data_IF_860031295500
#
_entry.id   IF_860031295500
#
_cell.length_a   1.000
_cell.length_b   1.000
_cell.length_c   1.000
_cell.angle_alpha   90.00
_cell.angle_beta   90.00
_cell.angle_gamma   90.00
#
_symmetry.space_group_name_H-M   'P 1'
#
loop_
_entity.id
_entity.type
_entity.pdbx_description
1 polymer ?
#
# COMPACT_ATOMS: atom_id res chain seq x y z
N UNK A 1 22.39 -9.60 -30.51
CA UNK A 1 21.31 -9.92 -29.59
C UNK A 1 20.80 -7.88 -30.04
N UNK A 2 19.01 -8.30 -30.44
CA UNK A 2 18.67 -7.46 -30.50
C UNK A 2 18.12 -6.02 -29.64
N UNK A 3 18.78 -4.75 -29.63
CA UNK A 3 18.66 -3.31 -29.18
C UNK A 3 17.72 -2.94 -29.53
N UNK A 4 16.23 -2.15 -28.39
CA UNK A 4 15.76 -0.94 -29.38
C UNK A 4 15.45 -0.06 -28.22
N UNK A 5 15.41 1.18 -28.56
CA UNK A 5 15.56 2.39 -27.96
C UNK A 5 14.18 2.73 -27.36
N UNK A 6 13.67 2.90 -26.23
CA UNK A 6 12.54 3.51 -25.79
C UNK A 6 13.01 4.88 -25.09
N UNK A 7 12.71 6.08 -26.05
CA UNK A 7 12.78 7.46 -25.36
C UNK A 7 11.70 7.85 -24.46
N UNK A 8 11.82 8.00 -22.86
CA UNK A 8 10.77 9.04 -22.43
C UNK A 8 11.76 9.86 -21.76
N UNK A 9 11.38 11.16 -21.39
CA UNK A 9 12.07 12.58 -21.37
C UNK A 9 12.89 12.36 -20.28
N UNK A 10 14.19 12.79 -20.41
CA UNK A 10 15.47 12.30 -19.58
C UNK A 10 16.30 11.22 -19.03
N UNK A 11 16.00 9.81 -19.20
CA UNK A 11 16.85 9.26 -18.97
C UNK A 11 16.80 7.59 -19.81
N UNK A 12 18.00 7.81 -20.32
CA UNK A 12 18.29 6.71 -21.66
C UNK A 12 18.45 5.31 -21.01
N UNK A 13 17.32 4.35 -20.16
CA UNK A 13 17.64 3.10 -20.25
C UNK A 13 18.17 2.23 -21.23
N UNK A 14 18.92 1.45 -21.63
CA UNK A 14 19.10 0.07 -21.80
C UNK A 14 18.95 -0.97 -21.66
N UNK A 15 17.44 -1.75 -21.62
CA UNK A 15 17.21 -3.08 -21.33
C UNK A 15 16.87 -4.18 -22.16
N UNK A 16 17.77 -5.00 -21.62
CA UNK A 16 17.81 -6.05 -22.22
C UNK A 16 16.52 -6.99 -22.07
N UNK A 17 16.09 -7.43 -23.17
CA UNK A 17 15.22 -8.45 -23.58
C UNK A 17 15.37 -9.75 -23.38
N UNK A 18 14.81 -10.62 -22.71
CA UNK A 18 14.90 -11.60 -22.84
C UNK A 18 13.48 -12.78 -23.47
N UNK A 19 14.73 -13.75 -24.47
CA UNK A 19 13.77 -14.48 -25.12
C UNK A 19 13.47 -15.79 -24.46
N UNK A 20 12.00 -15.80 -24.38
CA UNK A 20 11.39 -16.76 -23.60
C UNK A 20 10.10 -17.56 -24.68
N UNK A 21 10.50 -18.89 -24.47
CA UNK A 21 9.13 -19.76 -25.34
C UNK A 21 8.23 -19.99 -23.90
N UNK A 22 6.73 -19.58 -24.58
CA UNK A 22 5.63 -19.96 -23.78
C UNK A 22 4.78 -20.72 -25.13
N UNK A 23 3.91 -21.90 -24.00
CA UNK A 23 2.36 -21.88 -24.75
C UNK A 23 1.25 -20.83 -24.69
N UNK A 24 0.86 -20.58 -25.88
CA UNK A 24 -0.19 -19.82 -25.64
C UNK A 24 -1.41 -20.39 -25.13
N UNK A 25 -1.71 -19.23 -24.12
CA UNK A 25 -3.33 -19.78 -23.40
C UNK A 25 -4.33 -19.75 -23.99
N UNK A 26 -4.34 -19.09 -25.19
CA UNK A 26 -5.93 -18.75 -26.35
C UNK A 26 -5.53 -19.84 -27.59
N UNK A 27 -4.36 -20.04 -27.86
CA UNK A 27 -4.29 -20.52 -29.45
C UNK A 27 -3.52 -22.00 -29.17
N UNK A 28 -2.81 -22.15 -27.91
CA UNK A 28 -2.67 -23.85 -27.76
C UNK A 28 -0.97 -23.76 -28.30
N UNK A 29 -0.76 -23.17 -28.74
CA UNK A 29 0.52 -23.12 -29.52
C UNK A 29 1.92 -22.18 -29.05
N UNK A 30 3.03 -22.89 -29.31
CA UNK A 30 4.16 -22.65 -29.12
C UNK A 30 5.12 -21.55 -29.53
N UNK A 31 5.00 -20.46 -28.75
CA UNK A 31 6.24 -19.26 -29.46
C UNK A 31 6.86 -18.66 -28.68
N UNK A 32 7.91 -18.28 -29.28
CA UNK A 32 9.23 -17.53 -28.69
C UNK A 32 9.34 -16.10 -28.85
N UNK A 33 8.80 -15.31 -27.66
CA UNK A 33 8.65 -13.89 -27.59
C UNK A 33 10.10 -13.37 -27.07
N UNK A 34 10.24 -11.91 -27.24
CA UNK A 34 10.86 -11.19 -27.00
C UNK A 34 10.10 -9.99 -25.40
N UNK A 35 10.48 -10.59 -24.09
CA UNK A 35 9.87 -9.44 -23.27
C UNK A 35 10.87 -8.61 -22.12
N UNK A 36 10.44 -7.89 -21.45
CA UNK A 36 10.86 -7.26 -20.71
C UNK A 36 10.84 -7.62 -19.61
N UNK A 37 12.39 -8.18 -18.88
CA UNK A 37 12.46 -8.79 -17.97
C UNK A 37 11.57 -8.53 -16.80
N UNK A 38 10.42 -9.41 -16.14
CA UNK A 38 9.38 -9.24 -15.42
C UNK A 38 8.39 -10.58 -16.13
N UNK A 39 7.25 -10.09 -16.03
CA UNK A 39 5.80 -11.12 -15.87
C UNK A 39 6.00 -12.21 -17.29
N UNK A 40 6.13 -13.07 -17.47
CA UNK A 40 6.11 -14.10 -18.75
C UNK A 40 5.08 -14.23 -19.53
N UNK A 41 4.52 -13.33 -20.59
CA UNK A 41 3.40 -13.24 -21.37
C UNK A 41 2.85 -14.81 -21.25
N UNK A 42 1.68 -14.61 -21.29
CA UNK A 42 0.91 -16.05 -21.59
C UNK A 42 0.12 -16.55 -22.89
N UNK A 43 -0.17 -14.74 -23.56
CA UNK A 43 -0.45 -14.86 -25.23
C UNK A 43 1.11 -14.57 -26.16
N UNK A 44 0.32 -15.25 -27.56
CA UNK A 44 1.87 -15.18 -28.39
C UNK A 44 1.71 -14.25 -29.24
N UNK A 45 0.94 -13.59 -28.93
CA UNK A 45 0.41 -12.50 -29.92
C UNK A 45 -0.36 -11.17 -29.80
N UNK A 46 -0.68 -10.17 -29.96
CA UNK A 46 -1.41 -9.13 -29.54
C UNK A 46 -2.71 -9.42 -30.09
N UNK A 47 -2.99 -9.76 -31.18
CA UNK A 47 -4.29 -10.83 -31.43
C UNK A 47 -4.75 -11.77 -30.63
N UNK A 48 -3.91 -12.37 -30.02
CA UNK A 48 -4.65 -13.56 -29.17
C UNK A 48 -5.02 -13.03 -27.82
N UNK A 49 -4.45 -11.65 -28.00
CA UNK A 49 -4.96 -11.24 -26.04
C UNK A 49 -6.14 -10.19 -26.32
N UNK A 50 -6.22 -9.44 -27.55
CA UNK A 50 -7.62 -8.90 -27.99
C UNK A 50 -8.49 -9.86 -28.15
N UNK A 51 -8.48 -10.84 -28.57
CA UNK A 51 -9.62 -12.21 -28.43
C UNK A 51 -9.95 -12.49 -27.33
N UNK A 52 -8.86 -13.01 -26.29
CA UNK A 52 -9.11 -13.28 -25.36
C UNK A 52 -10.12 -12.34 -24.31
N UNK A 53 -9.56 -10.93 -24.92
CA UNK A 53 -10.31 -10.21 -23.61
C UNK A 53 -11.93 -9.70 -24.35
N UNK A 54 -11.94 -10.19 -25.81
CA UNK A 54 -13.24 -9.84 -26.60
C UNK A 54 -13.94 -11.25 -25.61
N UNK A 55 -13.58 -12.27 -25.74
CA UNK A 55 -14.58 -13.94 -24.66
C UNK A 55 -14.96 -13.50 -23.35
N UNK A 56 -14.00 -13.18 -22.81
CA UNK A 56 -14.09 -12.31 -21.64
C UNK A 56 -15.14 -11.47 -21.38
N UNK A 57 -15.55 -10.84 -22.23
CA UNK A 57 -16.34 -9.67 -21.77
C UNK A 57 -17.88 -10.22 -22.77
N UNK A 58 -17.75 -11.19 -23.62
CA UNK A 58 -18.72 -11.87 -24.04
C UNK A 58 -19.06 -12.84 -22.53
N UNK A 59 -18.60 -13.75 -22.27
CA UNK A 59 -18.82 -14.44 -21.10
C UNK A 59 -20.01 -13.53 -20.06
N UNK A 60 -18.89 -12.04 -19.61
CA UNK A 60 -19.45 -11.53 -18.59
C UNK A 60 -20.57 -10.66 -18.93
N UNK A 61 -20.91 -10.49 -19.97
CA UNK A 61 -22.28 -10.14 -20.23
C UNK A 61 -23.50 -11.03 -20.41
N UNK A 62 -23.11 -11.91 -20.57
CA UNK A 62 -23.93 -13.23 -20.99
C UNK A 62 -24.33 -13.58 -18.96
N UNK A 63 -23.29 -13.65 -18.98
CA UNK A 63 -23.41 -14.21 -16.90
C UNK A 63 -24.25 -12.94 -16.07
N UNK A 64 -24.45 -11.47 -16.91
CA UNK A 64 -25.17 -10.54 -16.47
C UNK A 64 -26.28 -10.63 -16.91
N UNK A 65 -26.72 -11.39 -17.93
CA UNK A 65 -27.82 -11.46 -18.75
C UNK A 65 -29.00 -12.63 -17.82
N UNK A 66 -27.59 -13.85 -17.75
CA UNK A 66 -28.45 -14.70 -16.71
C UNK A 66 -28.96 -15.03 -15.36
N UNK A 67 -28.98 -13.75 -14.86
CA UNK A 67 -29.14 -12.89 -13.13
C UNK A 67 -28.14 -14.38 -12.67
N UNK A 68 -27.14 -14.56 -12.74
CA UNK A 68 -26.19 -15.81 -12.13
C UNK A 68 -24.68 -14.74 -11.44
N UNK A 69 -24.49 -14.97 -10.04
CA UNK A 69 -23.55 -14.45 -9.76
C UNK A 69 -22.21 -14.98 -10.61
N UNK A 70 -21.35 -13.83 -10.92
CA UNK A 70 -19.90 -14.33 -11.90
C UNK A 70 -19.62 -15.22 -11.73
N UNK A 71 -19.19 -15.74 -12.61
CA UNK A 71 -18.50 -17.48 -12.39
C UNK A 71 -16.75 -16.88 -11.58
N UNK A 72 -16.71 -18.15 -10.45
CA UNK A 72 -15.43 -17.73 -9.60
C UNK A 72 -14.54 -18.12 -10.52
N UNK A 73 -13.32 -17.54 -10.45
CA UNK A 73 -12.08 -17.95 -11.12
C UNK A 73 -12.12 -19.30 -10.72
N UNK A 74 -11.06 -20.77 -11.59
CA UNK A 74 -11.82 -21.72 -11.62
C UNK A 74 -10.20 -21.81 -10.58
N UNK A 75 -10.48 -22.79 -9.44
CA UNK A 75 -9.51 -23.17 -8.45
C UNK A 75 -8.48 -24.46 -8.54
N UNK A 76 -7.18 -24.02 -9.49
CA UNK A 76 -5.84 -25.23 -9.77
C UNK A 76 -5.15 -24.41 -9.13
N UNK A 77 -4.70 -25.07 -7.53
CA UNK A 77 -3.35 -24.18 -6.96
C UNK A 77 -2.60 -25.49 -7.54
N UNK A 78 -1.51 -24.62 -7.85
CA UNK A 78 0.18 -24.99 -7.82
C UNK A 78 0.81 -23.32 -8.02
N UNK A 79 2.03 -23.54 -6.66
CA UNK A 79 2.57 -23.37 -5.86
C UNK A 79 2.60 -21.39 -5.72
N UNK A 80 2.03 -20.86 -4.59
CA UNK A 80 2.24 -19.72 -4.73
C UNK A 80 3.51 -18.89 -5.14
N UNK A 81 4.34 -18.44 -6.42
CA UNK A 81 5.42 -17.18 -6.72
C UNK A 81 6.23 -16.92 -5.29
N UNK A 82 7.42 -16.89 -5.13
CA UNK A 82 7.69 -16.75 -4.29
C UNK A 82 7.88 -15.15 -4.72
N UNK A 83 7.61 -13.81 -4.20
CA UNK A 83 7.23 -12.24 -4.41
C UNK A 83 8.93 -12.44 -5.22
N UNK A 84 8.63 -11.77 -6.29
CA UNK A 84 10.06 -11.27 -6.72
C UNK A 84 10.30 -10.06 -6.58
N UNK A 85 8.98 -9.71 -6.10
CA UNK A 85 8.85 -8.06 -5.32
C UNK A 85 8.40 -8.28 -3.92
N UNK A 86 9.18 -8.94 -2.73
CA UNK A 86 8.44 -8.47 -1.62
C UNK A 86 8.52 -7.33 -1.20
N UNK A 87 7.36 -5.78 -1.44
CA UNK A 87 6.60 -4.99 -0.75
C UNK A 87 6.72 -5.04 0.91
N UNK A 88 7.72 -4.76 1.38
CA UNK A 88 8.27 -4.60 2.64
C UNK A 88 7.15 -4.01 3.36
N UNK A 89 5.75 -3.78 2.75
CA UNK A 89 4.77 -3.76 3.09
C UNK A 89 4.29 -3.16 1.95
N UNK A 90 2.74 -3.59 1.80
CA UNK A 90 1.93 -2.64 0.92
C UNK A 90 1.60 -1.98 1.61
N UNK A 91 1.28 -0.63 2.11
CA UNK A 91 0.92 0.79 3.12
C UNK A 91 -0.62 0.54 2.36
N UNK A 92 -1.15 0.10 3.47
CA UNK A 92 -2.54 -0.16 3.13
C UNK A 92 -3.17 1.60 3.05
N UNK A 93 -2.07 2.78 3.46
CA UNK A 93 -2.35 3.22 2.05
C UNK A 93 -2.13 3.03 0.61
N UNK A 94 -2.74 2.17 0.33
CA UNK A 94 -3.53 1.97 -1.19
C UNK A 94 -3.69 3.38 -1.40
N UNK A 95 -3.38 3.78 -2.73
CA UNK A 95 -3.83 5.35 -3.60
C UNK A 95 -4.71 5.33 -3.43
N UNK A 96 -6.02 4.48 -3.12
CA UNK A 96 -7.36 4.41 -2.24
C UNK A 96 -7.65 5.43 -1.01
N UNK A 97 -6.36 5.30 -0.22
CA UNK A 97 -6.80 5.82 1.61
C UNK A 97 -6.34 7.72 0.81
N UNK A 98 -5.14 8.48 0.04
CA UNK A 98 -5.53 9.42 0.06
C UNK A 98 -6.25 10.00 -1.11
N UNK A 99 -6.82 9.65 -2.09
CA UNK A 99 -8.07 9.55 -2.80
C UNK A 99 -9.12 9.22 -1.63
N UNK A 100 -9.51 8.73 -0.63
CA UNK A 100 -10.56 8.46 0.33
C UNK A 100 -10.53 9.75 1.12
N UNK A 101 -9.35 10.27 1.12
CA UNK A 101 -9.68 11.55 2.61
C UNK A 101 -9.81 12.35 1.48
N UNK A 102 -9.25 12.85 0.87
CA UNK A 102 -9.19 13.87 -0.05
C UNK A 102 -11.28 14.31 -0.58
N UNK A 103 -11.65 12.64 -0.92
CA UNK A 103 -13.35 12.80 -1.07
C UNK A 103 -14.25 13.39 0.10
N UNK A 104 -13.65 12.31 1.08
CA UNK A 104 -14.42 12.38 2.73
C UNK A 104 -14.68 13.89 2.83
N UNK A 105 -13.45 14.73 3.00
CA UNK A 105 -13.39 15.74 3.22
C UNK A 105 -14.03 16.77 2.70
N UNK A 106 -13.60 16.84 1.14
CA UNK A 106 -14.91 17.65 0.12
C UNK A 106 -16.70 17.36 0.65
N UNK A 107 -16.66 16.02 0.81
CA UNK A 107 -18.06 15.87 0.85
C UNK A 107 -19.00 16.06 2.52
N UNK A 108 -17.57 16.17 3.46
CA UNK A 108 -18.13 16.40 5.72
C UNK A 108 -19.20 17.42 5.21
N UNK A 109 -20.29 17.48 5.59
CA UNK A 109 -21.53 18.10 5.58
C UNK A 109 -22.38 18.03 6.82
N UNK A 110 -22.32 16.47 7.41
CA UNK A 110 -22.84 15.72 8.40
C UNK A 110 -22.62 15.33 9.50
N UNK A 111 -22.50 15.34 11.04
CA UNK A 111 -21.98 14.52 11.60
C UNK A 111 -21.31 12.88 11.49
N UNK A 112 -22.21 11.98 10.37
CA UNK A 112 -22.21 10.55 10.02
C UNK A 112 -20.89 10.86 9.22
N UNK A 113 -21.00 12.04 8.35
CA UNK A 113 -19.84 12.17 6.86
C UNK A 113 -18.81 12.07 8.12
N UNK A 114 -18.58 12.87 9.31
CA UNK A 114 -17.48 13.46 10.74
C UNK A 114 -16.53 12.25 10.79
N UNK A 115 -17.70 11.34 11.43
CA UNK A 115 -17.71 10.15 11.98
C UNK A 115 -17.01 9.41 10.94
N UNK A 116 -16.92 9.30 10.11
CA UNK A 116 -16.73 7.93 9.01
C UNK A 116 -15.31 8.46 8.85
N UNK A 117 -15.03 10.30 8.58
CA UNK A 117 -12.95 10.48 8.71
C UNK A 117 -12.54 10.20 9.64
N UNK A 118 -13.17 10.65 11.23
CA UNK A 118 -12.60 9.76 11.84
C UNK A 118 -12.37 8.63 12.29
N UNK A 119 -12.97 8.01 11.78
CA UNK A 119 -12.65 6.59 11.96
C UNK A 119 -11.56 5.84 10.57
N UNK A 120 -11.83 7.17 9.17
CA UNK A 120 -10.49 7.41 8.90
C UNK A 120 -9.05 7.59 9.20
N UNK A 121 -8.94 8.63 10.24
CA UNK A 121 -8.16 9.33 11.00
C UNK A 121 -7.71 7.49 12.08
N UNK A 122 -7.99 7.30 12.91
CA UNK A 122 -7.64 6.27 13.79
C UNK A 122 -7.24 5.24 12.83
N UNK A 123 -7.77 4.76 11.61
CA UNK A 123 -6.81 4.02 11.20
C UNK A 123 -5.62 4.48 10.20
N UNK A 124 -5.34 5.72 10.30
CA UNK A 124 -4.26 6.70 9.74
C UNK A 124 -3.15 6.91 11.24
N UNK A 125 -3.75 6.73 12.11
CA UNK A 125 -2.56 7.32 13.06
C UNK A 125 -2.06 5.78 13.40
N UNK A 126 -2.44 4.53 13.23
CA UNK A 126 -2.00 2.94 13.30
C UNK A 126 -1.29 2.74 12.10
N UNK A 127 -1.40 3.61 11.14
CA UNK A 127 -0.37 3.34 10.27
C UNK A 127 0.66 4.31 10.18
N UNK A 128 0.59 5.55 10.76
CA UNK A 128 1.87 6.23 11.11
C UNK A 128 2.87 5.72 11.97
N UNK A 129 2.26 5.15 12.81
CA UNK A 129 3.20 4.49 13.65
C UNK A 129 3.99 3.21 13.17
N UNK A 130 2.99 2.34 12.31
CA UNK A 130 3.71 1.15 11.52
C UNK A 130 4.96 1.93 10.48
N UNK A 131 4.26 2.73 9.77
CA UNK A 131 5.73 3.90 8.93
C UNK A 131 6.53 4.33 9.52
N UNK A 132 6.48 4.84 10.78
CA UNK A 132 7.67 5.57 11.81
C UNK A 132 8.65 4.06 12.06
N UNK A 133 8.14 3.26 12.22
CA UNK A 133 9.24 1.63 13.10
C UNK A 133 9.89 1.24 11.37
N UNK A 134 8.97 1.08 10.13
CA UNK A 134 9.82 0.97 8.83
C UNK A 134 10.69 2.04 8.71
N UNK A 135 10.20 3.56 8.78
CA UNK A 135 11.35 4.09 8.15
C UNK A 135 12.69 4.34 8.91
N UNK A 136 12.49 3.74 10.67
CA UNK A 136 13.94 3.66 11.90
C UNK A 136 14.44 2.58 11.44
N UNK A 137 13.50 1.33 11.03
CA UNK A 137 14.50 0.47 10.82
C UNK A 137 15.33 -0.12 9.47
N UNK A 138 14.69 1.09 8.07
CA UNK A 138 15.48 1.13 6.79
C UNK A 138 16.51 1.86 7.24
N UNK A 139 15.75 2.89 7.71
CA UNK A 139 17.21 4.00 7.95
C UNK A 139 18.52 3.32 8.75
N UNK A 140 18.17 2.72 9.61
CA UNK A 140 19.23 1.57 10.64
C UNK A 140 20.50 0.86 9.55
N UNK A 141 19.29 -0.38 9.19
CA UNK A 141 20.11 -0.77 7.76
C UNK A 141 20.81 -0.45 7.20
N UNK A 142 20.52 0.79 6.54
CA UNK A 142 21.38 1.27 5.35
C UNK A 142 22.53 2.16 5.80
N UNK A 143 22.09 2.71 7.10
CA UNK A 143 23.22 3.83 8.13
C UNK A 143 24.05 3.31 9.10
N UNK A 144 23.10 3.06 10.12
CA UNK A 144 23.97 2.34 11.27
C UNK A 144 23.48 1.08 12.08
N UNK A 145 23.66 -0.13 11.09
CA UNK A 145 23.33 -0.87 11.74
C UNK A 145 23.31 -1.84 13.00
N UNK A 146 24.85 -1.35 14.22
CA UNK A 146 24.60 -1.01 14.81
C UNK A 146 24.02 -0.97 16.06
N UNK A 147 23.10 0.25 15.67
CA UNK A 147 22.29 1.28 16.70
C UNK A 147 20.22 0.52 16.11
N UNK A 148 20.23 0.06 15.34
CA UNK A 148 19.22 -1.21 14.80
C UNK A 148 18.06 -1.07 15.88
N UNK A 149 18.85 -2.28 16.90
CA UNK A 149 17.60 -2.43 18.43
C UNK A 149 17.60 -1.35 19.06
N UNK A 150 18.31 -0.51 19.44
CA UNK A 150 18.19 1.07 20.29
C UNK A 150 17.14 1.83 19.71
N UNK A 151 17.55 2.18 18.89
CA UNK A 151 16.40 2.84 17.63
C UNK A 151 14.88 2.44 17.64
N UNK A 152 15.12 1.08 17.38
CA UNK A 152 13.11 0.38 17.25
C UNK A 152 12.84 0.42 18.30
N UNK A 153 13.76 0.07 19.17
CA UNK A 153 12.55 0.12 21.19
C UNK A 153 12.34 2.13 21.03
N UNK A 154 13.35 2.49 20.42
CA UNK A 154 12.43 4.09 21.05
C UNK A 154 11.20 3.98 19.57
N UNK A 155 11.19 3.67 18.39
CA UNK A 155 10.70 3.81 17.32
C UNK A 155 9.08 2.98 17.86
N UNK A 156 8.90 1.93 18.56
CA UNK A 156 8.23 1.30 19.15
C UNK A 156 7.30 1.70 20.44
N UNK A 157 7.89 2.74 21.72
CA UNK A 157 7.50 4.04 22.30
C UNK A 157 6.31 4.91 21.72
N UNK A 158 4.82 4.46 22.33
CA UNK A 158 3.69 5.22 21.27
C UNK A 158 4.02 6.47 22.51
N UNK A 159 4.79 6.61 23.46
CA UNK A 159 4.89 7.77 24.70
C UNK A 159 6.04 8.72 24.07
N UNK A 160 6.64 8.39 22.95
CA UNK A 160 7.82 9.12 22.58
C UNK A 160 7.39 10.42 22.21
N UNK A 161 7.90 11.65 22.85
CA UNK A 161 7.51 12.98 22.84
C UNK A 161 7.90 13.78 21.57
N UNK A 162 8.48 12.77 20.53
CA UNK A 162 8.98 13.59 19.23
C UNK A 162 8.42 12.49 18.18
N UNK A 163 7.16 11.52 18.93
CA UNK A 163 6.40 11.46 17.53
C UNK A 163 4.42 12.28 18.07
N UNK A 164 4.30 12.81 17.61
CA UNK A 164 3.00 13.63 17.55
C UNK A 164 1.31 12.91 17.43
N UNK A 165 1.68 11.55 17.77
CA UNK A 165 0.53 10.16 17.90
C UNK A 165 -0.18 10.69 18.91
N UNK A 166 0.22 10.72 20.30
CA UNK A 166 -0.24 11.12 21.52
C UNK A 166 -1.12 12.31 21.09
N UNK A 167 -0.91 13.20 21.11
CA UNK A 167 -1.74 14.64 20.83
C UNK A 167 -2.61 14.77 19.19
N UNK A 168 -2.21 13.79 18.81
CA UNK A 168 -3.29 13.42 17.49
C UNK A 168 -4.38 12.46 17.98
N UNK A 169 -3.78 11.44 18.81
CA UNK A 169 -5.13 10.61 19.05
C UNK A 169 -6.14 11.33 20.00
N UNK A 170 -5.55 11.90 21.10
CA UNK A 170 -6.48 13.29 21.95
C UNK A 170 -7.13 14.07 21.09
N UNK A 171 -6.82 14.59 19.95
CA UNK A 171 -7.81 15.49 19.47
C UNK A 171 -8.78 14.66 18.39
N UNK A 172 -8.31 13.61 17.91
CA UNK A 172 -9.24 12.38 17.31
C UNK A 172 -10.94 11.96 18.42
N UNK A 173 -9.93 11.33 19.32
CA UNK A 173 -11.10 11.37 20.57
C UNK A 173 -12.06 12.12 21.10
N UNK A 174 -11.41 13.58 20.97
CA UNK A 174 -12.76 14.64 21.31
C UNK A 174 -12.78 15.37 20.37
N UNK A 175 -13.17 15.01 18.95
CA UNK A 175 -13.73 14.75 18.05
C UNK A 175 -14.58 13.99 17.57
N UNK A 176 -14.46 12.67 18.19
CA UNK A 176 -15.20 11.53 18.07
C UNK A 176 -16.21 12.24 19.07
N UNK A 177 -16.20 12.90 20.67
CA UNK A 177 -17.25 12.56 21.17
C UNK A 177 -18.28 14.13 21.09
N UNK A 178 -17.54 15.23 20.18
CA UNK A 178 -18.25 16.27 19.65
C UNK A 178 -19.44 15.62 18.59
N UNK A 179 -18.89 14.50 17.72
CA UNK A 179 -19.27 14.19 16.68
C UNK A 179 -20.60 13.27 16.95
N UNK A 180 -21.17 13.09 18.58
CA UNK A 180 -21.63 12.38 18.78
C UNK A 180 -23.23 12.53 18.55
N UNK A 181 -24.68 12.02 18.39
CA UNK A 181 -25.80 12.25 17.83
C UNK A 181 -25.54 12.47 16.48
N UNK A 182 -26.71 13.02 15.98
CA UNK A 182 -27.16 13.35 14.72
C UNK A 182 -27.67 14.67 14.47
N UNK A 183 -26.89 15.12 13.11
CA UNK A 183 -27.05 16.61 12.29
C UNK A 183 -26.38 16.82 11.57
N UNK A 184 -26.15 17.98 11.17
CA UNK A 184 -25.54 18.66 10.64
C UNK A 184 -24.07 19.21 11.07
N UNK A 185 -22.69 19.49 10.64
CA UNK A 185 -21.63 19.90 10.91
C UNK A 185 -21.40 21.05 11.18
N UNK A 186 -20.61 21.64 12.30
CA UNK A 186 -20.73 23.59 11.99
C UNK A 186 -19.64 23.16 11.65
N UNK A 187 -19.30 25.13 11.24
CA UNK A 187 -18.28 25.46 10.48
C UNK A 187 -16.56 24.99 11.48
N UNK A 188 -16.62 25.66 12.55
CA UNK A 188 -15.38 25.15 13.78
C UNK A 188 -15.40 23.57 13.20
N UNK A 189 -16.09 22.38 13.70
CA UNK A 189 -16.03 21.21 13.30
C UNK A 189 -15.12 20.91 12.26
N UNK A 190 -15.82 21.81 11.23
CA UNK A 190 -15.33 20.96 9.70
C UNK A 190 -14.04 21.30 9.68
N UNK A 191 -13.75 22.38 10.27
CA UNK A 191 -12.04 22.95 9.88
C UNK A 191 -11.51 22.46 10.74
N UNK A 192 -11.68 22.20 12.29
CA UNK A 192 -10.68 21.28 13.02
C UNK A 192 -10.66 19.81 12.21
N UNK A 193 -11.75 19.01 11.94
CA UNK A 193 -11.22 17.69 11.05
C UNK A 193 -10.54 18.05 10.20
N UNK A 194 -10.84 19.02 9.19
CA UNK A 194 -9.67 19.12 8.34
C UNK A 194 -8.41 19.53 8.24
N UNK A 195 -8.02 20.19 9.27
CA UNK A 195 -6.64 20.58 9.88
C UNK A 195 -6.04 19.46 10.34
N UNK A 196 -7.10 18.86 11.43
CA UNK A 196 -6.31 17.80 11.78
C UNK A 196 -6.06 16.22 10.83
N UNK A 197 -6.86 15.82 10.02
CA UNK A 197 -7.10 15.25 8.83
C UNK A 197 -5.69 15.62 8.15
N UNK A 198 -5.78 16.97 7.47
CA UNK A 198 -4.28 17.16 6.31
C UNK A 198 -2.58 17.42 7.44
N UNK A 199 -2.46 17.43 8.52
CA UNK A 199 -1.49 16.94 9.09
C UNK A 199 -1.29 15.83 9.25
N UNK A 200 -2.14 14.69 9.62
CA UNK A 200 -1.92 13.35 9.92
C UNK A 200 -1.11 12.95 8.05
N UNK A 201 -2.14 12.91 7.49
CA UNK A 201 -1.99 12.67 6.15
C UNK A 201 -0.95 12.91 5.59
N UNK A 202 -0.53 14.01 5.70
CA UNK A 202 1.24 14.67 5.28
C UNK A 202 1.76 14.25 5.71
N UNK A 203 2.10 13.80 7.24
CA UNK A 203 3.23 13.29 7.91
C UNK A 203 3.32 11.68 7.71
N UNK A 204 2.43 11.08 7.66
CA UNK A 204 1.91 9.77 7.05
C UNK A 204 2.80 9.57 5.83
N UNK A 205 2.35 10.30 4.56
CA UNK A 205 2.96 10.32 3.57
C UNK A 205 4.09 10.49 3.05
N UNK A 206 4.56 11.96 3.96
CA UNK A 206 6.21 12.03 4.39
C UNK A 206 7.05 11.14 4.99
N UNK A 207 6.72 10.10 5.24
CA UNK A 207 6.87 9.27 5.92
C UNK A 207 7.37 7.85 5.02
N UNK A 208 6.30 7.78 4.66
CA UNK A 208 6.40 6.73 3.54
C UNK A 208 7.19 6.98 2.57
N UNK A 209 7.44 8.14 2.12
CA UNK A 209 8.77 8.86 1.09
C UNK A 209 9.74 8.54 1.28
N UNK A 210 9.91 8.94 2.14
CA UNK A 210 11.07 8.72 3.90
C UNK A 210 11.72 6.95 3.31
N UNK A 211 11.05 6.41 3.18
CA UNK A 211 10.94 4.72 3.60
C UNK A 211 11.38 4.13 2.30
N UNK A 212 10.58 5.05 1.54
CA UNK A 212 10.71 4.44 0.08
C UNK A 212 12.22 4.31 -0.28
N UNK A 213 12.67 5.87 -0.13
CA UNK A 213 14.38 6.06 -0.81
C UNK A 213 15.14 5.58 0.53
N UNK A 214 14.65 5.01 1.51
CA UNK A 214 15.79 3.81 1.93
C UNK A 214 15.51 2.62 1.44
N UNK A 215 14.18 1.92 1.32
CA UNK A 215 13.66 0.62 0.60
C UNK A 215 14.37 0.26 -0.80
N UNK A 216 14.61 1.30 -1.75
CA UNK A 216 15.49 1.69 -2.67
C UNK A 216 17.03 1.38 -2.85
N UNK A 217 17.51 1.91 -1.65
CA UNK A 217 18.46 1.90 -1.39
C UNK A 217 19.17 0.11 -0.65
N UNK A 218 18.53 -0.09 -0.12
CA UNK A 218 18.96 -1.74 0.24
C UNK A 218 19.78 -2.73 -0.82
N UNK A 219 20.54 -3.26 -0.58
CA UNK A 219 21.17 -4.29 -0.83
C UNK A 219 20.21 -5.96 -0.70
N UNK A 220 20.33 -7.45 -1.36
CA UNK A 220 19.84 -7.93 -1.56
C UNK A 220 19.91 -8.50 -0.29
N UNK A 221 20.87 -8.90 0.36
CA UNK A 221 20.93 -9.47 1.76
C UNK A 221 20.47 -8.55 2.97
N UNK A 222 20.58 -7.29 2.67
CA UNK A 222 20.10 -5.92 3.51
C UNK A 222 18.47 -6.11 3.59
N UNK A 223 17.85 -6.53 2.25
CA UNK A 223 16.27 -6.61 2.10
C UNK A 223 15.66 -7.35 3.21
N UNK A 224 16.79 -9.07 3.26
CA UNK A 224 16.00 -9.61 3.95
C UNK A 224 16.56 -9.87 5.30
N UNK A 225 17.39 -8.77 5.70
CA UNK A 225 17.27 -8.82 7.13
C UNK A 225 16.23 -7.08 7.68
N UNK A 226 16.07 -6.47 6.68
CA UNK A 226 14.74 -5.50 6.65
C UNK A 226 13.45 -6.13 6.71
N UNK A 227 13.02 -7.07 6.62
CA UNK A 227 11.92 -7.72 6.63
C UNK A 227 11.71 -8.74 7.79
N UNK A 228 12.96 -9.03 7.84
CA UNK A 228 13.09 -9.99 9.33
C UNK A 228 12.57 -9.07 10.71
N UNK A 229 13.78 -7.97 10.87
CA UNK A 229 13.36 -6.93 11.66
C UNK A 229 11.80 -6.43 11.44
N UNK A 230 11.80 -5.90 10.46
CA UNK A 230 9.96 -5.18 10.40
C UNK A 230 9.26 -5.89 10.91
N UNK A 231 8.87 -7.61 10.60
CA UNK A 231 8.29 -8.75 10.90
C UNK A 231 8.07 -8.87 12.23
N UNK A 232 8.86 -8.54 13.00
CA UNK A 232 9.44 -9.05 14.59
C UNK A 232 8.90 -7.45 15.57
N UNK A 233 9.39 -6.35 14.57
CA UNK A 233 8.70 -5.00 15.49
C UNK A 233 7.16 -4.87 15.17
N UNK A 234 6.47 -5.23 14.13
CA UNK A 234 5.22 -4.77 13.98
C UNK A 234 4.37 -6.24 14.74
N UNK A 235 4.92 -7.01 15.03
CA UNK A 235 4.35 -7.75 15.87
C UNK A 235 4.02 -7.48 17.50
N UNK A 236 5.61 -6.81 17.43
CA UNK A 236 5.66 -5.94 19.05
C UNK A 236 4.80 -4.92 19.05
N UNK A 237 4.60 -4.09 18.22
CA UNK A 237 3.81 -2.69 17.95
C UNK A 237 2.60 -3.09 18.07
N UNK A 238 1.97 -4.49 17.48
CA UNK A 238 0.09 -5.18 17.68
C UNK A 238 -0.01 -5.37 18.98
N UNK A 239 1.14 -5.61 19.73
CA UNK A 239 0.69 -6.70 21.36
C UNK A 239 0.99 -5.17 21.84
N UNK A 240 1.75 -3.98 21.93
CA UNK A 240 1.71 -2.93 22.58
C UNK A 240 0.50 -2.26 22.14
N UNK A 241 -0.64 -2.11 21.34
CA UNK A 241 -1.45 -1.37 21.04
C UNK A 241 -2.56 -2.09 21.64
N UNK A 242 -2.33 -3.75 21.55
CA UNK A 242 -3.69 -4.26 22.20
C UNK A 242 -3.65 -4.25 24.03
N UNK A 243 -2.13 -4.44 24.34
CA UNK A 243 -2.04 -4.16 25.74
C UNK A 243 -2.83 -2.61 26.27
N UNK A 244 -2.59 -1.34 25.14
CA UNK A 244 -2.81 -0.20 26.02
C UNK A 244 -4.21 -0.24 25.51
N UNK A 245 -4.69 -1.29 24.84
CA UNK A 245 -6.57 -0.83 24.63
C UNK A 245 -7.27 -1.73 26.35
N UNK A 246 -6.54 -2.54 27.20
CA UNK A 246 -6.74 -3.19 28.07
C UNK A 246 -6.70 -2.70 29.45
N UNK A 247 -6.33 -1.48 29.36
CA UNK A 247 -6.27 -0.61 30.61
C UNK A 247 -7.04 0.55 30.80
#
# INVERSE_FOLDING_TARGET
MSKRQVIVNQHIRIIPLRTITIACRWCGSEATIQSYPGRTPTLCSPECAEAARKDHDRQRRAAERANKPAPAPARGRKPKPRPTRFVLWPSQVDRSLDRSLDSQLKAMQTKANGRQLVATLDALLLEYLAVNVRWVILECIVREPQKLAERTEVALSIDDPRLDYRQWQREVELMRSELAGNGRLNQPQRDQLWALARTIETKVVGRHGLSQDFEDALTGSQRATAERALVVALVRLEGLLAGAESV
#
